data_IF_879184881210
#
_entry.id   IF_879184881210
#
_cell.length_a   1.000
_cell.length_b   1.000
_cell.length_c   1.000
_cell.angle_alpha   90.00
_cell.angle_beta   90.00
_cell.angle_gamma   90.00
#
_symmetry.space_group_name_H-M   'P 1'
#
loop_
_entity.id
_entity.type
_entity.pdbx_description
1 polymer ?
#
# COMPACT_ATOMS: atom_id res chain seq x y z
N UNK A 1 3.12 -8.37 14.28
CA UNK A 1 3.62 -8.06 13.35
C UNK A 1 2.59 -8.34 12.18
N UNK A 2 2.45 -6.98 11.17
CA UNK A 2 0.97 -6.85 10.30
C UNK A 2 1.23 -7.98 9.24
N UNK A 3 0.21 -8.84 8.85
CA UNK A 3 0.16 -9.83 7.87
C UNK A 3 -0.94 -9.51 6.93
N UNK A 4 -0.31 -9.51 5.36
CA UNK A 4 -1.14 -9.96 4.41
C UNK A 4 -1.86 -11.29 3.73
N UNK A 5 -2.69 -11.33 3.39
CA UNK A 5 -3.47 -12.61 3.47
C UNK A 5 -4.21 -12.71 1.54
N UNK A 6 -3.95 -13.71 0.74
CA UNK A 6 -4.64 -13.97 -0.11
C UNK A 6 -4.58 -15.43 -0.66
N UNK A 7 -6.27 -15.56 -0.82
CA UNK A 7 -7.13 -17.15 -0.98
C UNK A 7 -7.05 -17.04 -2.12
N UNK A 8 -6.44 -16.97 -2.90
CA UNK A 8 -7.04 -17.16 -4.40
C UNK A 8 -6.23 -17.46 -5.72
N UNK A 9 -6.78 -17.78 -6.78
CA UNK A 9 -5.68 -19.06 -7.58
C UNK A 9 -4.46 -17.71 -8.48
N UNK A 10 -4.45 -16.34 -8.26
CA UNK A 10 -3.75 -15.67 -9.08
C UNK A 10 -2.18 -15.74 -8.52
N UNK A 11 -1.62 -16.61 -9.04
CA UNK A 11 0.20 -16.23 -8.82
C UNK A 11 1.31 -15.29 -8.70
N UNK A 12 0.50 -14.40 -9.23
CA UNK A 12 1.50 -13.03 -9.42
C UNK A 12 0.51 -11.95 -7.94
N UNK A 13 -0.36 -12.17 -7.59
CA UNK A 13 -0.91 -11.81 -6.49
C UNK A 13 -0.58 -12.65 -5.00
N UNK A 14 -0.88 -13.80 -5.29
CA UNK A 14 0.03 -14.97 -4.38
C UNK A 14 1.59 -14.36 -4.13
N UNK A 15 2.34 -13.90 -5.01
CA UNK A 15 4.10 -13.81 -4.98
C UNK A 15 4.20 -12.22 -3.98
N UNK A 16 3.15 -11.53 -4.88
CA UNK A 16 3.15 -10.56 -4.32
C UNK A 16 2.56 -9.91 -2.61
N UNK A 17 2.35 -10.88 -2.09
CA UNK A 17 1.58 -11.00 -0.92
C UNK A 17 2.66 -11.41 -0.05
N UNK A 18 3.34 -12.39 -0.91
CA UNK A 18 4.26 -13.17 -0.37
C UNK A 18 6.05 -12.03 -0.16
N UNK A 19 6.01 -11.54 -1.05
CA UNK A 19 6.89 -10.02 -1.16
C UNK A 19 6.90 -9.02 -0.02
N UNK A 20 5.12 -8.45 0.27
CA UNK A 20 5.13 -7.53 0.98
C UNK A 20 5.03 -7.97 2.60
N UNK A 21 4.58 -9.40 2.67
CA UNK A 21 5.26 -9.83 4.22
C UNK A 21 6.79 -10.41 4.44
N UNK A 22 7.22 -10.16 3.38
CA UNK A 22 8.62 -10.34 3.82
C UNK A 22 9.59 -8.86 3.83
N UNK A 23 8.93 -8.09 2.90
CA UNK A 23 9.07 -6.42 3.53
C UNK A 23 8.77 -6.23 4.77
N UNK A 24 7.15 -6.50 5.01
CA UNK A 24 6.67 -6.03 6.77
C UNK A 24 7.62 -6.62 7.66
N UNK A 25 8.52 -7.79 7.93
CA UNK A 25 9.05 -8.10 8.44
C UNK A 25 10.56 -7.88 8.59
N UNK A 26 10.95 -6.82 7.95
CA UNK A 26 12.36 -6.41 7.53
C UNK A 26 12.75 -5.16 8.86
N UNK A 27 13.11 -5.14 9.56
CA UNK A 27 13.66 -3.95 10.55
C UNK A 27 14.18 -2.58 9.89
N UNK A 28 15.11 -3.23 8.71
CA UNK A 28 15.83 -2.25 7.41
C UNK A 28 14.50 -1.51 6.60
N UNK A 29 13.28 -2.07 6.74
CA UNK A 29 12.32 -1.24 6.19
C UNK A 29 11.29 0.05 6.91
N UNK A 30 11.04 -0.09 8.21
CA UNK A 30 11.05 0.48 8.99
C UNK A 30 12.00 1.70 9.66
N UNK A 31 13.34 0.95 9.57
CA UNK A 31 14.50 1.85 9.67
C UNK A 31 14.25 3.59 8.57
N UNK A 32 14.34 2.73 7.56
CA UNK A 32 14.07 3.94 6.74
C UNK A 32 12.83 4.73 6.58
N UNK A 33 11.95 4.39 6.57
CA UNK A 33 10.99 5.17 7.01
C UNK A 33 10.86 6.35 8.18
N UNK A 34 12.22 5.79 9.54
CA UNK A 34 12.15 6.88 10.38
C UNK A 34 12.92 7.60 9.75
N UNK A 35 13.66 7.44 8.92
CA UNK A 35 14.23 8.81 8.25
C UNK A 35 14.08 9.73 7.50
N UNK A 36 12.53 9.37 6.90
CA UNK A 36 12.00 10.79 6.24
C UNK A 36 11.92 11.84 7.06
N UNK A 37 12.20 13.00 6.65
CA UNK A 37 12.22 14.51 7.04
C UNK A 37 10.60 14.63 7.59
N UNK A 38 9.51 14.14 6.89
CA UNK A 38 8.42 15.29 7.60
C UNK A 38 7.41 13.95 6.01
N UNK A 39 6.28 13.38 6.71
CA UNK A 39 5.27 13.01 5.76
C UNK A 39 4.08 14.45 5.92
N UNK A 40 3.48 14.79 4.36
CA UNK A 40 2.75 15.68 4.27
C UNK A 40 1.12 15.28 4.99
N UNK A 41 0.19 16.28 5.36
CA UNK A 41 -1.22 16.25 5.80
C UNK A 41 -1.26 15.20 7.03
N UNK A 42 -0.20 15.26 7.81
CA UNK A 42 -0.10 14.36 9.13
C UNK A 42 0.67 15.33 10.19
N UNK A 43 0.52 15.10 11.59
CA UNK A 43 1.27 15.90 12.73
C UNK A 43 2.25 14.75 13.18
N UNK A 44 1.85 13.25 12.92
CA UNK A 44 2.46 12.23 13.31
C UNK A 44 4.36 12.19 12.76
N UNK A 45 4.79 11.59 13.44
CA UNK A 45 6.53 11.82 12.98
C UNK A 45 6.85 10.60 12.36
N UNK A 46 7.72 11.06 11.20
CA UNK A 46 7.84 9.45 10.24
C UNK A 46 8.34 8.35 11.47
N UNK A 47 8.84 8.41 12.78
CA UNK A 47 9.08 7.36 13.68
C UNK A 47 8.01 6.92 14.34
N UNK A 48 6.79 7.40 14.41
CA UNK A 48 5.76 7.51 15.34
C UNK A 48 4.95 6.55 14.45
N UNK A 49 4.68 6.76 13.13
CA UNK A 49 4.40 6.10 12.32
C UNK A 49 4.90 4.61 11.40
N UNK A 50 6.37 4.48 11.53
CA UNK A 50 7.09 3.36 11.65
C UNK A 50 6.80 2.39 12.55
N UNK A 51 7.19 3.14 14.17
CA UNK A 51 6.90 2.12 14.83
C UNK A 51 5.16 1.80 15.10
N UNK A 52 4.39 2.49 14.95
CA UNK A 52 2.86 1.95 14.48
C UNK A 52 2.81 1.26 13.75
N UNK A 53 3.13 0.82 12.26
CA UNK A 53 2.93 -0.37 11.76
C UNK A 53 3.91 -1.16 11.82
N UNK A 54 4.93 -0.91 12.85
CA UNK A 54 6.02 -2.53 12.89
C UNK A 54 5.05 -2.75 14.13
N UNK A 55 4.49 -2.43 15.23
CA UNK A 55 3.81 -2.84 16.30
C UNK A 55 2.82 -3.27 15.80
N UNK A 56 1.81 -3.01 15.02
CA UNK A 56 0.76 -3.21 14.08
C UNK A 56 0.38 -4.86 13.84
N UNK A 57 -0.74 -5.32 14.37
CA UNK A 57 -1.15 -7.16 14.58
C UNK A 57 -2.35 -7.18 13.41
N UNK A 58 -2.44 -6.28 12.61
CA UNK A 58 -3.78 -6.47 11.58
C UNK A 58 -3.54 -7.74 10.66
N UNK A 59 -4.32 -8.09 10.09
CA UNK A 59 -4.20 -8.92 9.32
C UNK A 59 -5.18 -8.58 8.13
N UNK A 60 -4.63 -8.02 7.11
CA UNK A 60 -5.16 -7.83 5.88
C UNK A 60 -5.31 -9.00 4.90
N UNK A 61 -6.68 -8.84 4.37
CA UNK A 61 -7.20 -9.68 3.18
C UNK A 61 -6.80 -9.23 1.73
N UNK A 62 -6.49 -9.47 0.77
CA UNK A 62 -6.11 -9.18 -0.25
C UNK A 62 -7.04 -9.80 -1.32
N UNK A 63 -8.65 -8.74 -1.82
CA UNK A 63 -9.82 -8.66 -2.47
C UNK A 63 -9.61 -8.72 -4.08
N UNK A 64 -9.84 -9.28 -4.50
CA UNK A 64 -9.88 -8.95 -6.36
C UNK A 64 -11.02 -8.24 -6.52
N UNK A 65 -11.53 -7.12 -8.02
CA UNK A 65 -12.05 -6.40 -7.85
C UNK A 65 -11.58 -6.20 -9.55
N UNK A 66 -12.76 -6.28 -10.18
CA UNK A 66 -12.95 -5.63 -11.82
C UNK A 66 -13.50 -4.50 -11.54
N UNK A 67 -12.68 -3.35 -12.33
CA UNK A 67 -13.49 -1.88 -12.39
C UNK A 67 -14.58 -1.97 -13.28
N UNK A 68 -15.65 -1.07 -13.22
CA UNK A 68 -16.49 -1.16 -14.48
C UNK A 68 -16.21 -0.45 -15.46
N UNK A 69 -15.30 0.23 -15.32
CA UNK A 69 -14.32 1.46 -16.30
C UNK A 69 -13.44 0.98 -16.92
N UNK A 70 -12.75 0.37 -18.09
CA UNK A 70 -11.90 -0.41 -18.87
C UNK A 70 -10.71 0.53 -18.44
N UNK A 71 -10.98 1.80 -18.35
CA UNK A 71 -9.75 3.17 -18.57
C UNK A 71 -10.17 3.61 -16.86
N UNK A 72 -10.44 3.29 -15.85
CA UNK A 72 -9.57 3.04 -14.82
C UNK A 72 -7.97 3.16 -14.95
N UNK A 73 -7.78 3.86 -13.88
CA UNK A 73 -6.54 4.01 -13.38
C UNK A 73 -6.04 3.42 -12.23
N UNK A 74 -7.19 3.31 -11.33
CA UNK A 74 -7.32 2.43 -9.69
C UNK A 74 -6.44 1.21 -9.93
N UNK A 75 -5.28 0.93 -9.63
CA UNK A 75 -4.69 -0.19 -9.07
C UNK A 75 -5.33 -0.87 -8.03
N UNK A 76 -5.66 -0.45 -6.98
CA UNK A 76 -6.56 -0.73 -6.29
C UNK A 76 -7.12 0.60 -5.11
N UNK A 77 -7.69 -0.20 -4.23
CA UNK A 77 -8.05 1.29 -3.35
C UNK A 77 -8.51 0.29 -1.68
N UNK A 78 -8.39 1.51 -0.71
CA UNK A 78 -9.14 1.14 0.81
C UNK A 78 -10.32 1.11 0.83
N UNK A 79 -11.33 0.56 1.73
CA UNK A 79 -12.59 1.05 2.04
C UNK A 79 -12.63 1.71 4.01
N UNK A 80 -12.88 2.53 4.33
CA UNK A 80 -12.78 2.51 5.63
C UNK A 80 -14.00 1.71 6.37
N UNK A 81 -14.80 1.33 6.01
CA UNK A 81 -15.82 -0.11 6.16
C UNK A 81 -15.20 -0.88 6.50
N UNK A 82 -13.91 -1.38 5.60
CA UNK A 82 -12.96 -2.23 5.47
C UNK A 82 -11.89 -2.26 5.86
N UNK A 83 -11.57 -1.95 7.19
CA UNK A 83 -9.92 -1.54 6.77
C UNK A 83 -8.84 -2.41 6.93
N UNK A 84 -9.45 -3.54 7.33
CA UNK A 84 -8.74 -4.79 6.88
C UNK A 84 -8.27 -5.45 5.92
N UNK A 85 -9.21 -4.71 4.36
CA UNK A 85 -9.13 -5.31 3.26
C UNK A 85 -8.03 -4.48 2.12
N UNK A 86 -7.97 -5.34 1.58
CA UNK A 86 -6.87 -4.33 0.44
C UNK A 86 -7.45 -4.84 -0.65
N UNK A 87 -7.92 -3.63 -1.63
CA UNK A 87 -8.68 -4.24 -3.04
C UNK A 87 -8.01 -3.39 -4.04
N UNK A 88 -7.39 -4.92 -5.30
CA UNK A 88 -6.50 -4.67 -6.23
C UNK A 88 -7.49 -5.28 -7.45
N UNK A 89 -7.18 -4.40 -8.35
CA UNK A 89 -7.79 -4.10 -9.93
C UNK A 89 -7.27 -5.30 -10.81
N UNK A 90 -8.12 -6.42 -11.13
CA UNK A 90 -7.60 -7.20 -11.77
C UNK A 90 -7.12 -6.91 -13.42
N UNK A 91 -7.93 -5.64 -13.77
CA UNK A 91 -7.27 -4.94 -15.11
C UNK A 91 -5.75 -4.21 -15.10
N UNK A 92 -5.33 -4.22 -13.73
CA UNK A 92 -3.80 -3.87 -13.29
C UNK A 92 -3.11 -4.50 -13.13
N UNK A 93 -2.60 -5.65 -12.95
CA UNK A 93 -2.08 -7.12 -12.92
C UNK A 93 -1.28 -7.25 -13.27
N UNK A 94 -1.28 -6.88 -14.78
CA UNK A 94 -0.13 -6.81 -15.78
C UNK A 94 0.99 -5.78 -15.73
N UNK A 95 1.35 -5.80 -14.52
CA UNK A 95 2.68 -4.58 -14.45
C UNK A 95 4.16 -4.73 -13.39
N UNK A 96 4.76 -4.39 -12.99
CA UNK A 96 6.15 -4.86 -12.02
C UNK A 96 5.49 -5.12 -10.58
N UNK A 97 6.46 -6.78 -10.36
CA UNK A 97 6.03 -7.19 -9.28
C UNK A 97 5.74 -6.14 -7.54
N UNK A 98 7.24 -5.30 -8.12
CA UNK A 98 7.31 -4.45 -7.36
C UNK A 98 5.88 -3.67 -7.21
N UNK A 99 5.58 -2.73 -8.42
CA UNK A 99 4.80 -1.89 -8.40
C UNK A 99 3.49 -2.44 -7.53
N UNK A 100 3.37 -4.09 -7.38
CA UNK A 100 1.89 -4.43 -7.01
C UNK A 100 2.17 -4.68 -5.75
N UNK A 101 3.50 -4.82 -5.10
CA UNK A 101 3.72 -5.02 -3.58
C UNK A 101 3.73 -3.14 -3.15
N UNK A 102 4.14 -2.46 -3.46
CA UNK A 102 4.26 -1.42 -3.38
C UNK A 102 2.49 -0.48 -3.13
N UNK A 103 1.66 -1.42 -4.07
CA UNK A 103 0.33 -1.40 -3.96
C UNK A 103 -0.33 -1.51 -2.36
N UNK A 104 0.07 -3.36 -2.07
CA UNK A 104 -0.27 -3.78 -1.10
C UNK A 104 0.37 -2.54 0.27
N UNK A 105 1.66 -2.10 0.00
CA UNK A 105 1.99 -1.97 0.92
C UNK A 105 1.40 -0.64 0.90
N UNK A 106 0.78 0.36 0.43
CA UNK A 106 0.35 1.87 0.59
C UNK A 106 -0.87 1.57 1.11
N UNK A 107 -1.67 0.64 1.42
CA UNK A 107 -3.00 0.19 1.50
C UNK A 107 -2.80 -0.62 3.08
N UNK A 108 -1.29 -1.18 3.35
CA UNK A 108 -0.84 -1.16 4.65
C UNK A 108 -0.82 -0.47 5.61
N UNK A 109 -0.47 0.95 4.72
CA UNK A 109 -0.46 1.76 5.48
C UNK A 109 -1.39 2.81 6.21
N UNK A 110 -2.51 2.35 5.13
CA UNK A 110 -3.90 2.94 5.75
C UNK A 110 -4.51 1.89 6.66
N UNK A 111 -4.53 0.68 6.96
CA UNK A 111 -4.99 -0.13 7.78
C UNK A 111 -4.30 0.00 8.85
N UNK A 112 -3.19 0.50 9.04
CA UNK A 112 -2.28 0.20 10.23
C UNK A 112 -2.90 1.85 10.97
N UNK A 113 -3.33 2.97 9.72
CA UNK A 113 -3.45 4.28 10.11
C UNK A 113 -5.10 3.65 11.22
N UNK A 114 -6.26 3.09 10.29
CA UNK A 114 -7.62 2.61 10.49
C UNK A 114 -7.06 2.19 12.19
N UNK A 115 -6.65 1.51 12.60
CA UNK A 115 -6.07 0.85 13.79
C UNK A 115 -5.49 1.47 14.89
N UNK A 116 -5.86 3.16 14.78
CA UNK A 116 -4.67 4.17 15.30
C UNK A 116 -5.30 5.47 16.02
N UNK A 117 -5.30 5.81 16.89
CA UNK A 117 -5.56 7.06 17.18
C UNK A 117 -4.95 8.62 16.54
N UNK A 118 -3.56 7.80 15.97
CA UNK A 118 -3.08 8.91 14.60
C UNK A 118 -4.03 8.64 14.04
N UNK A 119 -3.73 10.02 12.91
CA UNK A 119 -4.28 10.37 11.43
C UNK A 119 -3.11 11.12 10.82
N UNK A 120 -2.55 9.98 9.81
CA UNK A 120 -1.43 9.75 9.21
C UNK A 120 -1.72 9.26 7.64
N UNK A 121 -3.19 9.00 7.25
CA UNK A 121 -3.59 8.69 5.76
C UNK A 121 -3.74 9.97 5.18
N UNK A 122 -3.87 9.96 3.67
CA UNK A 122 -4.30 11.19 3.06
C UNK A 122 -5.38 11.79 2.37
N UNK A 123 -6.63 11.54 3.26
CA UNK A 123 -7.64 12.31 3.53
C UNK A 123 -8.55 11.98 2.38
N UNK A 124 -8.12 11.71 0.80
CA UNK A 124 -8.90 11.40 -0.03
C UNK A 124 -8.30 10.48 -1.10
N UNK A 125 -8.83 9.95 -2.26
CA UNK A 125 -8.82 9.07 -2.83
C UNK A 125 -8.11 9.57 -4.48
N UNK A 126 -7.89 10.69 -4.31
CA UNK A 126 -6.99 11.48 -5.88
C UNK A 126 -5.64 11.05 -5.21
N UNK A 127 -4.24 10.70 -6.05
CA UNK A 127 -3.08 10.80 -6.00
C UNK A 127 -2.75 11.85 -6.28
N UNK A 128 -3.04 12.92 -6.91
CA UNK A 128 -2.32 14.54 -7.48
C UNK A 128 -1.94 14.92 -5.97
N UNK A 129 -0.92 15.70 -5.90
CA UNK A 129 0.13 15.83 -4.96
C UNK A 129 0.01 15.49 -3.47
N UNK A 130 -0.02 14.02 -3.66
CA UNK A 130 -0.03 13.34 -2.26
C UNK A 130 1.29 12.41 -2.20
N UNK A 131 2.34 12.55 -3.01
CA UNK A 131 3.61 11.89 -3.13
C UNK A 131 4.50 11.96 -1.87
N UNK A 132 4.16 12.60 -1.03
CA UNK A 132 4.82 12.68 0.13
C UNK A 132 4.01 12.54 1.34
N UNK A 133 2.92 11.82 1.42
CA UNK A 133 2.23 11.57 2.32
C UNK A 133 2.55 10.31 2.72
N UNK A 134 2.36 9.71 3.74
CA UNK A 134 2.48 8.49 4.44
C UNK A 134 2.70 7.32 3.32
N UNK A 135 1.06 7.05 3.25
CA UNK A 135 0.56 5.74 2.04
C UNK A 135 2.17 5.60 1.09
N UNK A 136 1.67 7.02 -0.24
CA UNK A 136 2.62 6.76 -0.83
C UNK A 136 3.96 6.61 -1.17
N UNK A 137 4.74 7.58 -0.11
CA UNK A 137 6.04 7.78 0.40
C UNK A 137 6.63 6.35 0.73
N UNK A 138 5.69 5.20 1.51
CA UNK A 138 6.15 4.03 2.05
C UNK A 138 6.11 3.32 0.85
N UNK A 139 4.97 2.97 0.45
CA UNK A 139 4.62 2.45 -0.83
C UNK A 139 5.58 2.70 -2.03
N UNK A 140 6.40 4.14 -2.13
CA UNK A 140 7.04 4.07 -3.30
C UNK A 140 8.52 3.40 -2.61
N UNK A 141 9.05 3.21 -1.28
CA UNK A 141 10.00 2.89 -0.37
C UNK A 141 9.98 1.34 -0.71
N UNK A 142 8.69 0.45 -0.81
CA UNK A 142 8.75 -0.70 -1.09
C UNK A 142 8.83 -0.87 -2.67
N UNK A 143 8.50 -0.21 -3.25
CA UNK A 143 8.92 -0.25 -4.99
C UNK A 143 10.59 -0.45 -4.73
N UNK A 144 11.50 0.41 -4.62
CA UNK A 144 12.61 0.63 -4.67
C UNK A 144 13.36 -0.50 -3.62
N UNK A 145 12.59 -1.11 -2.59
CA UNK A 145 13.28 -2.25 -2.16
C UNK A 145 13.22 -3.14 -2.70
N UNK A 146 11.96 -3.53 -3.33
CA UNK A 146 11.90 -5.37 -4.15
C UNK A 146 12.46 -4.95 -5.51
N UNK A 147 12.31 -4.12 -6.09
CA UNK A 147 12.86 -3.45 -7.34
C UNK A 147 14.50 -3.87 -6.98
N UNK A 148 15.43 -3.29 -6.05
CA UNK A 148 16.36 -3.32 -5.78
C UNK A 148 16.83 -1.92 -6.60
N UNK A 149 16.16 -0.96 -6.48
CA UNK A 149 16.16 0.37 -7.24
C UNK A 149 16.30 1.68 -6.22
N UNK A 150 17.29 3.05 -6.33
CA UNK A 150 17.43 4.11 -5.82
C UNK A 150 15.82 4.68 -5.66
N UNK A 151 15.53 5.18 -4.34
CA UNK A 151 14.35 5.54 -4.48
C UNK A 151 13.99 6.55 -5.51
N UNK A 152 15.01 7.74 -5.57
CA UNK A 152 14.79 8.40 -6.76
C UNK A 152 14.72 8.16 -8.28
N UNK A 153 14.67 6.83 -8.57
CA UNK A 153 14.49 6.66 -9.56
C UNK A 153 13.23 5.86 -9.46
N UNK A 154 12.31 5.38 -8.52
CA UNK A 154 11.29 5.42 -8.39
C UNK A 154 10.55 5.71 -9.11
N UNK A 155 9.62 5.22 -10.36
CA UNK A 155 8.09 5.97 -10.73
C UNK A 155 7.08 5.96 -10.01
N UNK A 156 6.95 7.38 -9.67
CA UNK A 156 5.69 7.46 -9.22
C UNK A 156 4.33 7.18 -8.91
N UNK A 157 3.99 7.07 -10.33
CA UNK A 157 2.96 6.71 -11.28
C UNK A 157 3.06 4.82 -10.87
N UNK A 158 3.76 4.23 -10.19
CA UNK A 158 3.63 2.64 -10.09
C UNK A 158 2.82 2.52 -8.80
N UNK A 159 2.47 3.59 -8.33
CA UNK A 159 1.11 3.57 -7.24
C UNK A 159 -0.10 4.32 -7.76
N UNK A 160 -1.19 4.05 -7.99
CA UNK A 160 -2.05 5.14 -8.03
C UNK A 160 -3.75 4.35 -7.49
N UNK A 161 -3.93 4.80 -6.82
CA UNK A 161 -5.08 4.03 -5.66
C UNK A 161 -6.13 5.07 -5.92
N UNK A 162 -7.32 4.82 -6.02
CA UNK A 162 -8.64 5.71 -6.66
C UNK A 162 -9.57 5.02 -6.05
N UNK A 163 -10.84 6.18 -5.58
CA UNK A 163 -12.07 5.17 -6.03
C UNK A 163 -12.69 4.71 -6.76
N UNK A 164 -13.00 3.49 -7.24
CA UNK A 164 -13.03 3.01 -8.28
C UNK A 164 -14.64 2.14 -8.22
N UNK A 165 -15.53 2.45 -9.13
CA UNK A 165 -16.76 1.49 -8.64
C UNK A 165 -16.60 0.55 -9.37
N UNK A 166 -16.76 -0.77 -8.13
CA UNK A 166 -16.43 -2.21 -8.57
C UNK A 166 -17.05 -2.95 -8.88
N UNK A 167 -17.20 -4.23 -9.66
CA UNK A 167 -17.68 -5.33 -9.67
C UNK A 167 -16.61 -6.57 -8.82
N UNK A 168 -17.44 -7.28 -8.10
CA UNK A 168 -16.71 -8.27 -7.45
C UNK A 168 -16.35 -9.44 -8.29
N UNK A 169 -15.26 -10.00 -8.24
CA UNK A 169 -14.36 -10.91 -9.14
C UNK A 169 -14.45 -12.23 -8.02
N UNK A 170 -14.63 -13.30 -8.32
CA UNK A 170 -15.07 -14.80 -7.75
C UNK A 170 -13.34 -14.85 -7.66
#
# INVERSE_FOLDING_TARGET
MMRVEFDGIWDVVTEATNQANLLLAKAEFYERIRTCPRFELTKASPRDIADLMERCTARLTVRLYKSRWPWSRAFGYEDARFPDMVFLNTRKLDRSMASIVGTIIHESVHAADAHSPLDFGHGSNSSADKENTAPYWIGNLAISMVSNQPFAAVDHAAIDVLDDPAEAVA
#
